data_IF_587110309344
#
_entry.id   IF_587110309344
#
_cell.length_a   1.000
_cell.length_b   1.000
_cell.length_c   1.000
_cell.angle_alpha   90.00
_cell.angle_beta   90.00
_cell.angle_gamma   90.00
#
_symmetry.space_group_name_H-M   'P 1'
#
loop_
_entity.id
_entity.type
_entity.pdbx_description
1 polymer ?
#
# COMPACT_ATOMS: atom_id res chain seq x y z
N UNK A 1 -4.18 -9.29 -2.92
CA UNK A 1 -4.02 -7.65 -2.19
C UNK A 1 -3.10 -7.71 -1.00
N UNK A 2 -3.67 -8.71 -0.02
CA UNK A 2 -3.31 -9.60 1.00
C UNK A 2 -2.13 -9.70 0.97
N UNK A 3 -1.40 -10.44 0.18
CA UNK A 3 -0.21 -10.65 -0.02
C UNK A 3 0.70 -9.99 0.25
N UNK A 4 1.12 -8.93 -0.79
CA UNK A 4 1.73 -7.85 -0.74
C UNK A 4 2.02 -7.44 0.98
N UNK A 5 0.71 -7.07 1.53
CA UNK A 5 0.67 -6.59 2.57
C UNK A 5 1.29 -7.48 4.19
N UNK A 6 1.07 -8.78 4.06
CA UNK A 6 1.82 -10.12 4.86
C UNK A 6 3.02 -9.94 4.40
N UNK A 7 3.83 -9.66 3.21
CA UNK A 7 5.43 -9.34 3.51
C UNK A 7 5.93 -8.61 3.77
N UNK A 8 5.24 -7.17 3.78
CA UNK A 8 5.68 -6.06 4.37
C UNK A 8 5.40 -5.76 5.46
N UNK A 9 4.78 -6.90 6.60
CA UNK A 9 4.97 -6.89 7.66
C UNK A 9 5.83 -7.34 8.17
N UNK A 10 5.91 -8.59 7.63
CA UNK A 10 7.13 -9.51 7.98
C UNK A 10 8.82 -8.72 7.97
N UNK A 11 8.92 -8.34 6.88
CA UNK A 11 10.01 -7.26 6.21
C UNK A 11 10.23 -5.90 7.65
N UNK A 12 8.51 -5.64 8.11
CA UNK A 12 8.69 -4.71 9.18
C UNK A 12 9.28 -4.91 10.32
N UNK A 13 8.74 -6.35 10.66
CA UNK A 13 9.14 -7.09 12.13
C UNK A 13 10.04 -7.15 12.39
N UNK A 14 11.16 -7.64 11.13
CA UNK A 14 12.82 -8.02 10.54
C UNK A 14 13.53 -6.79 10.97
N UNK A 15 13.21 -5.87 10.34
CA UNK A 15 14.06 -4.35 10.21
C UNK A 15 13.85 -3.67 11.64
N UNK A 16 12.54 -3.79 12.23
CA UNK A 16 12.43 -2.94 13.36
C UNK A 16 13.23 -3.68 14.51
N UNK A 17 13.28 -5.18 14.75
CA UNK A 17 14.29 -6.30 15.43
C UNK A 17 15.63 -5.83 15.16
N UNK A 18 15.79 -5.60 13.80
CA UNK A 18 17.61 -5.61 13.63
C UNK A 18 17.90 -3.86 14.05
N UNK A 19 17.25 -2.99 13.33
CA UNK A 19 17.42 -1.74 13.40
C UNK A 19 16.84 -0.69 15.14
N UNK A 20 16.57 -1.59 15.85
CA UNK A 20 15.16 -1.32 16.61
C UNK A 20 14.80 0.25 16.37
N UNK A 21 13.88 0.14 15.47
CA UNK A 21 13.41 1.57 15.13
C UNK A 21 12.34 1.31 14.71
N UNK A 22 10.89 1.52 14.78
CA UNK A 22 9.52 1.36 14.42
C UNK A 22 9.17 2.27 12.93
N UNK A 23 9.41 1.15 11.90
CA UNK A 23 9.20 1.11 10.75
C UNK A 23 7.86 1.83 9.92
N UNK A 24 7.24 2.74 9.39
CA UNK A 24 5.58 3.01 9.19
C UNK A 24 5.28 1.82 7.98
N UNK A 25 4.56 1.34 7.82
CA UNK A 25 3.76 0.68 6.50
C UNK A 25 3.20 1.92 5.62
N UNK A 26 3.42 2.16 4.60
CA UNK A 26 2.28 2.81 3.56
C UNK A 26 2.17 1.97 2.69
N UNK A 27 0.25 1.68 2.12
CA UNK A 27 0.23 1.56 1.33
C UNK A 27 -0.39 2.46 -0.02
N UNK A 28 0.23 1.88 -1.47
CA UNK A 28 -0.54 2.97 -2.05
C UNK A 28 -1.37 1.91 -3.30
N UNK A 29 -2.48 2.86 -3.67
CA UNK A 29 -2.68 1.89 -4.58
C UNK A 29 -3.26 2.87 -5.63
N UNK A 30 -3.55 1.95 -7.00
CA UNK A 30 -3.86 3.16 -8.16
C UNK A 30 -5.26 3.29 -8.42
N UNK A 31 -6.33 2.01 -7.86
CA UNK A 31 -7.13 2.18 -8.40
C UNK A 31 -8.34 3.02 -7.05
N UNK A 32 -8.68 4.04 -7.76
CA UNK A 32 -9.88 5.20 -6.66
C UNK A 32 -10.76 4.29 -5.58
N UNK A 33 -11.51 3.25 -6.76
CA UNK A 33 -12.89 2.64 -6.18
C UNK A 33 -12.62 2.07 -4.90
N UNK A 34 -11.11 0.89 -4.91
CA UNK A 34 -10.38 0.63 -3.60
C UNK A 34 -10.24 1.11 -3.02
N UNK A 35 -9.18 2.70 -2.93
CA UNK A 35 -9.05 3.63 -1.95
C UNK A 35 -10.45 3.84 -1.29
N UNK A 36 -11.67 4.28 -1.73
CA UNK A 36 -12.75 4.86 -1.20
C UNK A 36 -13.11 3.32 -0.74
N UNK A 37 -13.05 2.04 -0.95
CA UNK A 37 -13.51 1.24 -0.06
C UNK A 37 -12.78 0.92 1.17
N UNK A 38 -11.32 0.56 0.72
CA UNK A 38 -10.69 0.50 2.19
C UNK A 38 -11.32 1.78 3.01
N UNK A 39 -11.13 3.07 2.63
CA UNK A 39 -11.34 4.40 3.68
C UNK A 39 -12.93 4.77 3.93
N UNK A 40 -13.84 4.33 3.01
CA UNK A 40 -15.20 5.52 2.79
C UNK A 40 -16.12 3.73 3.81
N UNK A 41 -15.75 3.23 4.37
CA UNK A 41 -16.74 1.30 4.84
C UNK A 41 -17.15 1.29 3.51
N UNK A 42 -16.80 2.00 1.82
CA UNK A 42 -17.59 0.74 0.75
C UNK A 42 -17.80 -0.28 1.20
N UNK A 43 -19.14 -1.27 0.33
CA UNK A 43 -19.09 -2.55 0.32
C UNK A 43 -18.90 -2.89 -0.82
N UNK A 44 -18.50 -3.83 -1.38
CA UNK A 44 -17.92 -4.61 -2.69
C UNK A 44 -18.55 -5.82 -2.17
N UNK A 45 -18.96 -6.30 -3.54
CA UNK A 45 -19.77 -7.92 -3.82
C UNK A 45 -19.33 -8.89 -4.24
N UNK A 46 -17.82 -8.68 -4.56
CA UNK A 46 -16.61 -9.88 -4.88
C UNK A 46 -15.82 -10.34 -3.50
N UNK A 47 -16.49 -11.56 -3.11
CA UNK A 47 -16.26 -12.22 -2.13
C UNK A 47 -14.96 -12.15 -1.86
N UNK A 48 -13.92 -12.06 -2.00
CA UNK A 48 -12.67 -12.98 -2.01
C UNK A 48 -12.19 -11.03 -2.26
N UNK A 49 -12.11 -10.10 -2.56
CA UNK A 49 -11.70 -8.75 -2.09
C UNK A 49 -12.42 -8.51 -1.05
N UNK A 50 -13.93 -8.75 -0.94
CA UNK A 50 -14.30 -8.29 0.49
C UNK A 50 -13.43 -8.87 1.96
N UNK A 51 -12.85 -10.25 2.10
CA UNK A 51 -11.97 -11.02 2.55
C UNK A 51 -11.12 -9.84 2.84
N UNK A 52 -9.93 -9.52 1.83
CA UNK A 52 -8.39 -8.79 1.95
C UNK A 52 -8.77 -7.40 2.39
N UNK A 53 -9.86 -6.91 2.21
CA UNK A 53 -10.20 -5.35 2.68
C UNK A 53 -10.55 -5.20 4.24
N UNK A 54 -11.19 -6.49 4.75
CA UNK A 54 -11.54 -6.26 6.00
C UNK A 54 -9.88 -6.63 6.40
N UNK A 55 -9.66 -7.47 5.65
CA UNK A 55 -8.31 -7.76 6.71
C UNK A 55 -7.23 -6.22 6.35
N UNK A 56 -6.90 -5.89 5.82
CA UNK A 56 -6.67 -4.60 5.87
C UNK A 56 -7.05 -3.28 6.16
N UNK A 57 -8.48 -3.17 6.86
CA UNK A 57 -9.06 -2.73 7.66
C UNK A 57 -8.73 -3.20 9.02
N UNK A 58 -8.58 -3.86 9.33
CA UNK A 58 -8.20 -4.45 10.21
C UNK A 58 -6.78 -4.17 10.99
N UNK A 59 -5.96 -4.26 10.14
CA UNK A 59 -4.48 -3.68 10.38
C UNK A 59 -4.21 -2.26 10.61
N UNK A 60 -5.33 -1.62 9.52
CA UNK A 60 -5.45 0.10 9.92
C UNK A 60 -5.88 0.60 10.62
N UNK A 61 -6.82 -0.14 11.93
CA UNK A 61 -7.59 -0.45 13.03
C UNK A 61 -6.52 -0.60 13.79
N UNK A 62 -5.90 -1.46 14.16
CA UNK A 62 -4.71 -1.95 15.03
C UNK A 62 -3.56 -0.61 14.87
N UNK A 63 -3.68 -0.50 13.64
CA UNK A 63 -2.21 0.90 13.37
C UNK A 63 -0.91 0.06 13.06
N UNK A 64 -1.28 -0.77 12.57
CA UNK A 64 -0.05 -1.60 11.34
C UNK A 64 0.11 -1.13 10.41
N UNK A 65 -0.44 -0.23 9.31
CA UNK A 65 -0.81 0.24 8.53
C UNK A 65 -0.56 2.11 8.93
N UNK A 66 0.43 2.82 8.67
CA UNK A 66 0.16 4.36 8.62
C UNK A 66 -0.48 5.09 8.00
N UNK A 67 -0.15 4.52 6.93
CA UNK A 67 -0.97 5.87 5.65
C UNK A 67 -1.35 4.50 4.66
N UNK A 68 -2.49 5.55 3.93
CA UNK A 68 -2.98 4.98 2.91
C UNK A 68 -2.82 5.94 2.05
N UNK A 69 -2.67 5.55 0.73
CA UNK A 69 -2.35 7.11 -0.44
C UNK A 69 -2.74 6.37 -1.21
N UNK A 70 -3.56 6.95 -2.03
CA UNK A 70 -4.24 6.29 -3.92
C UNK A 70 -3.33 7.75 -4.89
N UNK A 71 -2.46 6.95 -5.73
CA UNK A 71 -1.81 7.09 -6.71
C UNK A 71 -2.26 7.13 -7.80
N UNK A 72 -1.77 8.26 -8.53
CA UNK A 72 -2.01 7.87 -10.41
C UNK A 72 -1.27 6.60 -10.73
N UNK A 73 -1.82 6.11 -11.56
CA UNK A 73 -1.37 4.51 -12.10
C UNK A 73 0.13 4.96 -12.95
N UNK A 74 0.20 5.76 -13.41
CA UNK A 74 1.72 5.69 -14.54
C UNK A 74 2.57 5.95 -13.94
N UNK A 75 2.03 6.23 -12.35
CA UNK A 75 2.98 6.44 -11.48
C UNK A 75 3.62 5.00 -10.54
N UNK A 76 2.88 3.94 -10.40
CA UNK A 76 3.00 2.46 -9.99
C UNK A 76 3.98 1.65 -10.38
N UNK A 77 4.88 1.64 -10.13
CA UNK A 77 5.65 -0.03 -10.67
C UNK A 77 4.99 -0.48 -10.19
N UNK A 78 4.53 -1.07 -9.83
CA UNK A 78 3.75 -2.42 -9.31
C UNK A 78 3.05 -2.97 -10.51
N UNK A 79 2.52 -2.22 -11.34
CA UNK A 79 1.17 -2.02 -12.51
C UNK A 79 2.37 -3.08 -13.65
N UNK A 80 3.59 -2.50 -13.60
CA UNK A 80 4.52 -3.65 -14.69
C UNK A 80 4.97 -4.79 -13.75
N UNK A 81 4.86 -5.01 -12.83
CA UNK A 81 5.08 -6.21 -11.85
C UNK A 81 3.74 -7.43 -12.06
N UNK A 82 2.84 -6.81 -12.30
CA UNK A 82 1.50 -7.67 -12.83
C UNK A 82 0.76 -7.84 -14.00
N UNK A 83 1.90 -6.99 -14.83
CA UNK A 83 1.31 -7.41 -16.24
C UNK A 83 3.10 -7.36 -17.03
N UNK A 84 2.68 -7.97 -18.03
CA UNK A 84 4.35 -8.37 -18.99
C UNK A 84 4.87 -7.45 -19.81
N UNK A 85 4.07 -6.27 -19.58
CA UNK A 85 4.94 -5.07 -20.34
C UNK A 85 5.63 -4.04 -19.31
N UNK A 86 6.49 -3.41 -19.43
CA UNK A 86 7.66 -2.74 -18.64
C UNK A 86 6.79 -1.28 -18.48
N UNK A 87 7.17 -0.34 -17.58
CA UNK A 87 6.57 0.86 -17.29
C UNK A 87 7.51 1.98 -17.34
N UNK A 88 7.17 2.72 -17.35
CA UNK A 88 8.14 4.12 -16.39
C UNK A 88 8.41 4.37 -15.43
N UNK A 89 7.65 3.96 -14.60
CA UNK A 89 8.08 4.04 -12.80
C UNK A 89 8.65 3.08 -12.49
N UNK A 90 8.78 1.84 -13.01
CA UNK A 90 9.76 0.45 -12.94
C UNK A 90 10.96 1.03 -13.34
N UNK A 91 11.19 1.52 -14.80
CA UNK A 91 12.50 2.10 -15.22
C UNK A 91 13.32 3.25 -14.34
N UNK A 92 12.33 4.26 -13.95
CA UNK A 92 13.21 5.28 -12.92
C UNK A 92 13.36 4.26 -11.44
N UNK A 93 12.98 3.64 -11.04
CA UNK A 93 13.01 3.04 -9.90
C UNK A 93 14.27 2.39 -10.13
N UNK A 94 15.01 1.87 -11.34
CA UNK A 94 15.79 1.10 -11.35
C UNK A 94 17.17 2.02 -12.09
N UNK A 95 16.55 3.17 -12.61
CA UNK A 95 17.60 3.83 -12.99
C UNK A 95 18.06 4.81 -12.07
N UNK A 96 17.44 5.52 -11.38
CA UNK A 96 17.81 6.06 -9.92
C UNK A 96 17.46 6.20 -8.91
N UNK A 97 16.96 4.39 -8.07
CA UNK A 97 17.08 3.70 -6.61
C UNK A 97 15.99 5.28 -6.16
N UNK A 98 15.45 5.45 -7.04
CA UNK A 98 14.24 6.42 -6.16
C UNK A 98 12.59 6.30 -6.84
N UNK A 99 11.72 6.09 -5.98
CA UNK A 99 9.93 5.82 -6.06
C UNK A 99 9.73 7.39 -6.33
N UNK A 100 9.25 7.62 -7.22
CA UNK A 100 8.20 9.34 -7.49
C UNK A 100 7.12 8.74 -8.08
N UNK A 101 6.07 8.58 -6.78
CA UNK A 101 4.72 8.47 -6.87
C UNK A 101 4.14 9.64 -7.20
N UNK A 102 2.85 10.09 -7.94
CA UNK A 102 2.10 11.40 -7.94
C UNK A 102 0.68 11.08 -6.76
N UNK A 103 0.64 11.24 -5.52
CA UNK A 103 -0.31 10.99 -4.70
C UNK A 103 -2.03 11.67 -5.21
N UNK A 104 -3.00 11.25 -5.53
CA UNK A 104 -4.23 12.02 -5.68
C UNK A 104 -4.85 12.21 -4.50
N UNK A 105 -5.07 11.29 -3.78
CA UNK A 105 -5.85 11.16 -1.98
C UNK A 105 -5.18 10.39 -1.29
N UNK A 106 -4.84 11.05 -0.07
CA UNK A 106 -4.36 9.84 1.18
C UNK A 106 -5.28 10.28 2.79
N UNK A 107 -5.20 8.97 3.46
CA UNK A 107 -5.69 9.40 4.44
C UNK A 107 -4.22 8.69 5.57
N UNK A 108 -4.33 9.43 6.80
CA UNK A 108 -3.24 9.10 7.66
C UNK A 108 -3.56 8.82 8.83
N UNK A 109 -2.57 7.88 9.65
CA UNK A 109 -2.99 7.37 11.11
C UNK A 109 -1.95 7.39 11.67
N UNK A 110 -0.98 8.22 11.86
CA UNK A 110 0.14 8.30 13.07
C UNK A 110 -0.41 8.79 13.85
N UNK A 111 0.64 8.02 15.31
CA UNK A 111 0.43 7.99 16.29
C UNK A 111 0.65 9.83 17.24
N UNK A 112 -0.04 10.00 17.54
CA UNK A 112 0.02 11.68 18.47
C UNK A 112 0.55 11.54 19.27
N UNK A 113 1.47 10.54 20.41
CA UNK A 113 2.09 10.28 21.48
C UNK A 113 3.56 9.85 20.99
#
# INVERSE_FOLDING_TARGET
MCHGFDIACVLKNTIDKILDTKVPIIICIDSFSLFECLVKLGTTREKRLMIDITALRQAYERREIAEVIWIMGETNPADALTKHVGNKALQQIIDTNKVDLKPGAWVERYDTR
#
